data_IF_077112348015
#
_entry.id   IF_077112348015
#
_cell.length_a   1.000
_cell.length_b   1.000
_cell.length_c   1.000
_cell.angle_alpha   90.00
_cell.angle_beta   90.00
_cell.angle_gamma   90.00
#
_symmetry.space_group_name_H-M   'P 1'
#
loop_
_entity.id
_entity.type
_entity.pdbx_description
1 polymer ?
#
# COMPACT_ATOMS: atom_id res chain seq x y z
N UNK A 1 -41.86 -50.21 5.86
CA UNK A 1 -40.96 -49.60 5.10
C UNK A 1 -41.16 -48.09 5.01
N UNK A 2 -40.01 -47.44 5.75
CA UNK A 2 -40.07 -45.68 5.54
C UNK A 2 -38.75 -45.12 5.07
N UNK A 3 -39.23 -44.38 3.56
CA UNK A 3 -38.42 -43.38 3.02
C UNK A 3 -37.34 -42.96 3.37
N UNK A 4 -36.11 -42.58 3.82
CA UNK A 4 -35.63 -41.88 4.40
C UNK A 4 -34.82 -40.45 3.39
N UNK A 5 -35.44 -39.45 3.31
CA UNK A 5 -35.02 -38.39 2.42
C UNK A 5 -33.87 -37.53 2.91
N UNK A 6 -32.79 -37.39 2.38
CA UNK A 6 -31.66 -36.92 2.92
C UNK A 6 -31.30 -35.66 2.21
N UNK A 7 -31.61 -34.59 3.12
CA UNK A 7 -31.64 -33.30 2.85
C UNK A 7 -29.96 -32.44 2.21
N UNK A 8 -29.53 -32.65 0.85
CA UNK A 8 -28.37 -32.60 0.57
C UNK A 8 -28.15 -30.78 0.09
N UNK A 9 -28.21 -30.14 0.94
CA UNK A 9 -28.43 -28.48 0.84
C UNK A 9 -27.54 -27.46 1.49
N UNK A 10 -26.36 -28.38 2.14
CA UNK A 10 -25.39 -27.98 3.24
C UNK A 10 -24.44 -27.63 2.14
N UNK A 11 -24.43 -28.74 1.15
CA UNK A 11 -22.59 -28.58 0.79
C UNK A 11 -22.53 -27.46 -0.56
N UNK A 12 -23.44 -26.75 -1.16
CA UNK A 12 -22.93 -25.83 -2.24
C UNK A 12 -22.73 -24.61 -1.71
N UNK A 13 -22.75 -23.94 -0.26
CA UNK A 13 -22.85 -22.92 0.23
C UNK A 13 -21.11 -22.66 0.18
N UNK A 14 -20.51 -23.44 0.64
CA UNK A 14 -19.09 -23.54 1.24
C UNK A 14 -18.09 -23.51 0.36
N UNK A 15 -18.48 -23.56 -1.81
CA UNK A 15 -17.48 -23.45 -2.49
C UNK A 15 -17.86 -22.02 -2.80
N UNK A 16 -18.92 -21.51 -3.02
CA UNK A 16 -18.96 -19.96 -3.45
C UNK A 16 -18.96 -18.89 -2.53
N UNK A 17 -18.42 -18.67 -1.40
CA UNK A 17 -17.85 -17.95 -0.18
C UNK A 17 -16.73 -17.10 -0.60
N UNK A 18 -15.74 -18.20 -0.88
CA UNK A 18 -14.41 -17.22 -1.25
C UNK A 18 -14.26 -16.61 -1.93
N UNK A 19 -14.36 -16.49 -2.78
CA UNK A 19 -14.21 -15.96 -4.34
C UNK A 19 -15.22 -14.64 -4.58
N UNK A 20 -15.70 -14.40 -3.46
CA UNK A 20 -16.61 -12.88 -3.97
C UNK A 20 -15.81 -11.58 -3.39
N UNK A 21 -14.78 -11.78 -2.38
CA UNK A 21 -14.47 -11.04 -1.83
C UNK A 21 -13.08 -10.32 -2.16
N UNK A 22 -12.99 -10.75 -3.26
CA UNK A 22 -11.12 -10.35 -3.84
C UNK A 22 -11.32 -9.36 -5.39
N UNK A 23 -12.37 -9.55 -5.87
CA UNK A 23 -13.05 -8.80 -6.77
C UNK A 23 -13.28 -7.36 -6.61
N UNK A 24 -14.56 -7.73 -5.93
CA UNK A 24 -15.21 -6.30 -5.15
C UNK A 24 -14.57 -5.70 -4.62
N UNK A 25 -13.41 -6.21 -4.00
CA UNK A 25 -12.48 -4.78 -2.78
C UNK A 25 -11.81 -3.92 -3.47
N UNK A 26 -11.52 -4.69 -5.14
CA UNK A 26 -10.43 -3.81 -6.27
C UNK A 26 -11.37 -2.75 -7.00
N UNK A 27 -12.69 -3.20 -7.07
CA UNK A 27 -13.62 -2.16 -7.51
C UNK A 27 -14.12 -1.24 -7.10
N UNK A 28 -14.35 -1.18 -5.95
CA UNK A 28 -15.10 -0.70 -4.94
C UNK A 28 -14.05 0.86 -4.54
N UNK A 29 -12.85 0.30 -4.15
CA UNK A 29 -12.22 1.34 -4.28
C UNK A 29 -11.74 2.59 -5.19
N UNK A 30 -11.02 1.93 -6.43
CA UNK A 30 -11.61 2.77 -7.44
C UNK A 30 -12.73 3.50 -7.55
N UNK A 31 -13.94 3.05 -7.61
CA UNK A 31 -15.19 3.81 -7.67
C UNK A 31 -15.13 4.37 -6.81
N UNK A 32 -14.61 4.29 -5.71
CA UNK A 32 -15.06 5.60 -4.24
C UNK A 32 -13.60 7.01 -4.60
N UNK A 33 -12.34 6.26 -5.77
CA UNK A 33 -11.49 7.41 -5.87
C UNK A 33 -12.59 8.22 -7.18
N UNK A 34 -13.38 7.50 -7.40
CA UNK A 34 -13.69 8.12 -8.91
C UNK A 34 -14.41 9.00 -8.60
N UNK A 35 -15.33 8.82 -7.81
CA UNK A 35 -16.60 9.60 -7.14
C UNK A 35 -15.87 10.92 -6.77
N UNK A 36 -15.33 10.69 -5.65
CA UNK A 36 -14.58 12.06 -5.09
C UNK A 36 -13.86 13.24 -6.13
N UNK A 37 -13.29 12.00 -7.52
CA UNK A 37 -12.53 13.00 -8.28
C UNK A 37 -13.94 13.77 -8.88
N UNK A 38 -15.06 13.04 -9.24
CA UNK A 38 -15.58 13.37 -9.57
C UNK A 38 -17.21 14.52 -8.84
N UNK A 39 -17.24 14.40 -7.90
CA UNK A 39 -17.96 15.52 -6.64
C UNK A 39 -17.39 16.28 -6.54
N UNK A 40 -15.82 17.13 -7.28
CA UNK A 40 -15.10 17.76 -6.74
C UNK A 40 -14.32 18.10 -5.44
N UNK A 41 -14.47 17.11 -5.11
CA UNK A 41 -14.41 17.56 -2.96
C UNK A 41 -12.97 17.15 -3.15
N UNK A 42 -12.39 16.61 -4.44
CA UNK A 42 -10.44 16.86 -4.68
C UNK A 42 -10.18 18.51 -4.92
N UNK A 43 -10.65 18.76 -5.61
CA UNK A 43 -10.89 20.07 -6.26
C UNK A 43 -10.84 21.23 -5.88
N UNK A 44 -11.68 21.06 -4.72
CA UNK A 44 -11.67 21.90 -3.88
C UNK A 44 -10.96 22.31 -2.49
N UNK A 45 -10.42 20.97 -2.40
CA UNK A 45 -9.26 20.93 -1.18
C UNK A 45 -8.04 21.49 -1.84
N UNK A 46 -8.45 20.57 -3.08
CA UNK A 46 -6.70 21.15 -3.64
C UNK A 46 -7.04 22.88 -3.87
N UNK A 47 -7.76 23.61 -4.48
CA UNK A 47 -8.22 25.15 -4.91
C UNK A 47 -7.87 25.82 -3.35
N UNK A 48 -8.24 25.25 -2.24
CA UNK A 48 -8.18 26.00 -0.69
C UNK A 48 -7.07 25.53 -0.37
N UNK A 49 -6.12 24.73 -0.73
CA UNK A 49 -4.44 24.75 -0.56
C UNK A 49 -3.51 25.47 -0.86
N UNK A 50 -3.89 25.98 -2.20
CA UNK A 50 -3.21 26.86 -3.40
C UNK A 50 -3.59 28.55 -3.25
N UNK A 51 -4.81 28.45 -2.43
CA UNK A 51 -5.22 29.80 -2.13
C UNK A 51 -4.88 30.25 -1.05
N UNK A 52 -4.13 29.63 -0.57
CA UNK A 52 -3.42 29.89 0.56
C UNK A 52 -2.15 30.41 1.24
N UNK A 53 -1.49 29.64 -0.39
CA UNK A 53 0.03 30.18 -0.82
C UNK A 53 0.12 31.51 -1.85
N UNK A 54 -1.02 31.58 -2.17
CA UNK A 54 -1.06 32.92 -2.91
C UNK A 54 -1.37 34.29 -2.12
N UNK A 55 -1.78 34.14 -0.92
CA UNK A 55 -2.08 35.41 0.31
C UNK A 55 -0.95 35.64 1.10
N UNK A 56 0.11 34.73 1.09
CA UNK A 56 1.23 35.51 1.70
C UNK A 56 2.22 36.80 0.92
N UNK A 57 1.70 37.45 -0.18
CA UNK A 57 2.15 38.43 -0.79
C UNK A 57 1.65 39.89 -0.84
N UNK A 58 1.01 39.84 0.14
CA UNK A 58 0.80 41.37 0.09
C UNK A 58 0.19 41.77 1.46
N UNK A 59 0.88 42.50 2.02
CA UNK A 59 0.61 43.95 3.31
C UNK A 59 0.12 44.71 2.54
N UNK A 60 -1.11 45.71 2.86
CA UNK A 60 -1.34 46.99 3.39
C UNK A 60 -2.91 47.09 3.90
N UNK A 61 -3.50 47.33 4.82
CA UNK A 61 -4.47 48.39 5.38
C UNK A 61 -5.43 48.47 4.68
N UNK A 62 -6.00 48.22 5.54
CA UNK A 62 -7.50 48.99 6.26
C UNK A 62 -8.79 48.62 6.68
N UNK A 63 -9.55 48.92 7.82
CA UNK A 63 -10.16 48.89 8.70
C UNK A 63 -11.21 48.66 7.69
N UNK A 64 -12.36 47.62 8.37
CA UNK A 64 -13.96 47.66 8.49
C UNK A 64 -14.42 46.89 9.31
N UNK A 65 -15.53 46.89 10.32
CA UNK A 65 -15.94 46.05 10.93
C UNK A 65 -17.20 45.22 10.35
N UNK A 66 -17.38 43.98 10.21
CA UNK A 66 -18.71 42.96 10.00
C UNK A 66 -18.38 42.02 10.89
N UNK A 67 -18.97 41.40 11.40
CA UNK A 67 -18.68 40.36 11.83
C UNK A 67 -19.95 38.93 11.30
N UNK A 68 -19.24 38.37 10.28
CA UNK A 68 -19.71 37.06 9.82
C UNK A 68 -19.09 36.21 10.42
N UNK A 69 -19.64 35.22 11.61
CA UNK A 69 -18.91 33.83 12.03
C UNK A 69 -19.06 33.10 10.78
N UNK A 70 -17.74 32.97 10.40
CA UNK A 70 -17.20 31.96 9.53
C UNK A 70 -16.18 31.31 10.18
N UNK A 71 -16.86 30.62 10.85
CA UNK A 71 -16.17 28.97 11.38
C UNK A 71 -15.87 27.98 10.68
N UNK A 72 -14.94 28.49 9.36
CA UNK A 72 -14.65 27.54 8.52
C UNK A 72 -13.48 26.61 10.03
N UNK A 73 -13.38 25.82 10.29
CA UNK A 73 -12.72 25.34 11.76
C UNK A 73 -11.48 24.82 10.91
N UNK A 74 -10.38 25.54 10.78
CA UNK A 74 -9.21 25.48 11.02
C UNK A 74 -8.49 24.46 11.33
N UNK A 75 -8.47 23.62 10.74
CA UNK A 75 -7.27 22.22 11.02
C UNK A 75 -5.78 23.01 12.11
N UNK A 76 -6.25 21.59 13.27
CA UNK A 76 -4.74 22.47 14.53
C UNK A 76 -3.74 21.78 13.56
N UNK A 77 -2.39 22.62 14.16
CA UNK A 77 -1.36 21.64 13.80
C UNK A 77 -1.42 20.51 13.82
N UNK A 78 -1.50 19.97 14.49
CA UNK A 78 -1.37 18.35 15.40
C UNK A 78 -2.42 17.45 13.91
N UNK A 79 -3.62 17.99 13.92
CA UNK A 79 -4.19 17.49 13.06
C UNK A 79 -3.70 17.38 11.26
N UNK A 80 -3.29 18.30 11.11
CA UNK A 80 -2.62 18.48 9.67
C UNK A 80 -1.31 17.52 9.80
N UNK A 81 -0.72 17.45 11.04
CA UNK A 81 0.49 16.24 10.99
C UNK A 81 -0.17 15.07 11.19
N UNK A 82 -0.89 14.56 11.38
CA UNK A 82 -1.83 13.18 11.46
C UNK A 82 -1.89 12.88 10.33
N UNK A 83 -2.87 13.89 9.47
CA UNK A 83 -3.64 13.65 8.17
C UNK A 83 -2.10 13.59 6.91
N UNK A 84 -1.13 14.43 7.37
CA UNK A 84 0.29 13.66 6.90
C UNK A 84 0.89 12.33 6.82
N UNK A 85 0.97 12.21 8.17
CA UNK A 85 1.38 11.03 8.48
C UNK A 85 0.85 9.68 7.83
N UNK A 86 -0.60 10.09 8.04
CA UNK A 86 -1.81 9.08 7.26
C UNK A 86 -1.34 8.83 5.31
N UNK A 87 -1.53 9.96 5.28
CA UNK A 87 -0.95 10.28 3.51
C UNK A 87 0.11 9.09 3.17
N UNK A 88 1.36 9.59 4.15
CA UNK A 88 2.72 9.06 3.81
C UNK A 88 2.75 7.51 4.05
N UNK A 89 2.07 6.95 4.91
CA UNK A 89 1.45 5.59 5.59
C UNK A 89 0.81 4.90 4.21
N UNK A 90 -0.10 5.71 3.34
CA UNK A 90 -0.86 5.42 2.46
C UNK A 90 0.05 4.94 1.47
N UNK A 91 0.79 5.96 1.00
CA UNK A 91 1.95 5.97 -0.16
C UNK A 91 2.85 5.19 -0.34
N UNK A 92 3.12 4.62 1.20
CA UNK A 92 4.45 3.37 1.20
C UNK A 92 3.92 2.19 1.18
N UNK A 93 2.26 2.31 1.55
CA UNK A 93 2.05 0.65 1.78
C UNK A 93 1.41 0.58 0.58
N UNK A 94 0.92 1.66 -0.34
CA UNK A 94 0.67 0.91 -1.52
C UNK A 94 2.41 0.89 -2.40
N UNK A 95 2.99 1.49 -2.28
CA UNK A 95 4.46 0.93 -3.30
C UNK A 95 4.88 0.31 -3.01
N UNK A 96 5.15 0.00 -1.59
CA UNK A 96 5.49 -2.03 -1.31
C UNK A 96 4.43 -2.85 -1.66
N UNK A 97 2.80 -2.66 -1.77
CA UNK A 97 2.08 -3.51 -2.50
C UNK A 97 2.40 -3.96 -3.54
N UNK A 98 2.93 -2.46 -4.48
CA UNK A 98 3.06 -2.54 -5.64
C UNK A 98 4.21 -3.55 -6.37
N UNK A 99 5.11 -2.99 -5.66
CA UNK A 99 6.63 -3.78 -5.77
C UNK A 99 6.42 -5.40 -5.29
N UNK A 100 6.36 -5.79 -4.34
CA UNK A 100 5.39 -6.90 -4.46
C UNK A 100 4.81 -7.60 -5.45
N UNK A 101 3.42 -7.14 -5.75
CA UNK A 101 3.09 -7.73 -6.97
C UNK A 101 4.02 -7.40 -7.99
N UNK A 102 4.72 -6.57 -8.44
CA UNK A 102 5.64 -6.73 -9.71
C UNK A 102 6.74 -7.86 -9.88
N UNK A 103 7.20 -8.59 -9.02
CA UNK A 103 8.16 -9.59 -8.35
C UNK A 103 6.82 -10.82 -8.60
N UNK A 104 5.82 -10.48 -8.33
CA UNK A 104 5.36 -11.99 -8.56
C UNK A 104 4.32 -12.48 -9.50
N UNK A 105 4.78 -11.65 -10.82
CA UNK A 105 4.73 -11.20 -12.64
C UNK A 105 5.29 -12.23 -13.35
N UNK A 106 4.40 -13.48 -13.80
CA UNK A 106 5.29 -14.46 -14.59
C UNK A 106 5.99 -13.53 -15.78
N UNK A 107 5.47 -12.47 -16.35
CA UNK A 107 6.20 -11.39 -17.68
C UNK A 107 7.50 -11.47 -16.75
N UNK A 108 7.76 -11.22 -15.39
CA UNK A 108 8.84 -10.76 -15.23
C UNK A 108 10.38 -11.84 -15.41
N UNK A 109 9.73 -13.03 -15.64
CA UNK A 109 10.80 -14.23 -15.51
C UNK A 109 11.13 -15.12 -17.08
N UNK A 110 10.11 -14.43 -18.07
CA UNK A 110 10.16 -14.88 -19.03
C UNK A 110 11.12 -14.78 -20.17
N UNK A 111 11.78 -15.90 -20.55
CA UNK A 111 12.88 -16.20 -21.04
C UNK A 111 12.72 -15.11 -22.70
N UNK A 112 13.69 -14.02 -23.23
CA UNK A 112 13.58 -13.22 -23.92
C UNK A 112 14.34 -13.54 -24.96
N UNK A 113 14.02 -13.33 -26.39
CA UNK A 113 15.33 -13.89 -27.57
C UNK A 113 15.91 -12.56 -27.71
N UNK A 114 16.99 -12.54 -27.65
CA UNK A 114 17.81 -11.42 -28.15
C UNK A 114 18.45 -11.70 -30.02
N UNK A 115 18.33 -9.95 -30.29
CA UNK A 115 18.65 -10.21 -32.07
C UNK A 115 19.63 -11.16 -32.41
N UNK A 116 20.42 -11.29 -31.84
CA UNK A 116 21.78 -12.32 -31.62
C UNK A 116 21.42 -13.96 -31.71
N UNK A 117 20.21 -14.10 -31.61
CA UNK A 117 19.39 -15.54 -31.19
C UNK A 117 19.84 -16.18 -29.63
N UNK A 118 20.44 -15.59 -28.47
CA UNK A 118 20.37 -16.01 -27.87
C UNK A 118 19.25 -15.95 -26.45
N UNK A 119 19.04 -16.92 -25.95
CA UNK A 119 17.92 -16.28 -25.19
C UNK A 119 18.03 -16.75 -23.45
N UNK A 120 17.38 -15.60 -22.88
CA UNK A 120 17.46 -15.52 -21.53
C UNK A 120 16.97 -14.97 -20.88
N UNK A 121 16.64 -15.17 -19.64
CA UNK A 121 15.79 -14.13 -18.60
C UNK A 121 16.41 -12.80 -18.62
N UNK A 122 15.55 -11.50 -18.25
CA UNK A 122 16.59 -10.45 -18.11
C UNK A 122 16.74 -10.33 -16.83
N UNK A 123 17.92 -10.45 -16.42
CA UNK A 123 18.24 -10.69 -14.82
C UNK A 123 18.52 -8.87 -14.41
N UNK A 124 18.85 -8.06 -15.07
CA UNK A 124 18.41 -6.09 -14.85
C UNK A 124 17.05 -5.90 -14.56
N UNK A 125 15.80 -6.87 -15.22
CA UNK A 125 14.57 -6.23 -14.74
C UNK A 125 14.35 -6.64 -13.43
N UNK A 126 14.84 -8.10 -13.30
CA UNK A 126 14.24 -9.12 -11.91
C UNK A 126 15.27 -8.00 -10.89
N UNK A 127 16.57 -7.64 -10.94
CA UNK A 127 17.33 -6.84 -9.79
C UNK A 127 16.62 -5.17 -10.03
N UNK A 128 16.23 -5.05 -10.81
CA UNK A 128 15.29 -3.49 -10.77
C UNK A 128 14.02 -3.83 -10.07
N UNK A 129 13.47 -4.64 -9.99
CA UNK A 129 12.73 -4.91 -9.04
C UNK A 129 13.00 -5.45 -7.70
N UNK A 130 13.71 -6.05 -7.27
CA UNK A 130 14.06 -6.28 -5.91
C UNK A 130 14.65 -5.07 -5.57
N UNK A 131 15.65 -4.01 -6.05
CA UNK A 131 15.84 -2.86 -5.62
C UNK A 131 14.58 -1.98 -5.41
N UNK A 132 13.60 -1.76 -6.23
CA UNK A 132 11.96 -1.03 -6.33
C UNK A 132 11.45 -1.63 -5.02
N UNK A 133 11.03 -3.24 -4.69
CA UNK A 133 10.83 -3.81 -3.65
C UNK A 133 12.10 -3.61 -2.31
N UNK A 134 12.88 -3.57 -2.09
CA UNK A 134 13.91 -3.40 -1.20
C UNK A 134 13.36 -1.83 -0.83
N UNK A 135 13.37 -0.57 -1.34
CA UNK A 135 13.04 0.84 -1.14
C UNK A 135 11.92 0.51 -0.60
N UNK A 136 10.90 0.47 -1.11
CA UNK A 136 9.30 0.31 -0.83
C UNK A 136 9.29 -0.38 0.33
N UNK A 137 9.99 -1.87 0.40
CA UNK A 137 9.93 -2.48 1.95
C UNK A 137 10.81 -1.03 3.47
N UNK A 138 11.88 -0.52 3.02
CA UNK A 138 12.38 0.44 3.96
C UNK A 138 11.27 1.58 4.05
N UNK A 139 11.10 1.93 3.35
CA UNK A 139 9.81 2.93 3.46
C UNK A 139 8.50 2.52 4.23
N UNK A 140 7.68 1.72 4.26
CA UNK A 140 7.38 0.79 5.03
C UNK A 140 7.25 0.74 6.32
N UNK A 141 8.42 0.06 6.41
CA UNK A 141 8.81 -0.17 7.87
C UNK A 141 8.98 0.93 8.47
N UNK A 142 9.87 1.91 8.37
CA UNK A 142 9.84 3.40 8.79
C UNK A 142 8.72 3.93 9.46
N UNK A 143 7.53 4.01 8.16
CA UNK A 143 6.80 4.75 8.43
C UNK A 143 5.20 3.77 9.52
N UNK A 144 5.35 2.61 9.47
CA UNK A 144 4.59 1.82 10.74
C UNK A 144 5.03 1.77 11.55
N UNK A 145 6.19 1.83 11.59
CA UNK A 145 7.41 1.92 12.92
C UNK A 145 6.70 3.04 13.71
N UNK A 146 6.77 4.61 13.42
CA UNK A 146 6.21 5.90 13.58
C UNK A 146 4.59 5.84 14.10
N UNK A 147 3.85 4.58 13.74
CA UNK A 147 2.86 4.80 13.42
C UNK A 147 1.81 4.31 15.03
N UNK A 148 1.71 5.27 15.84
CA UNK A 148 0.53 4.98 17.08
C UNK A 148 -0.73 4.18 16.99
N UNK A 149 -0.69 3.83 15.87
CA UNK A 149 -1.92 3.08 15.61
C UNK A 149 -1.59 1.49 15.90
N UNK A 150 -2.40 0.56 16.77
CA UNK A 150 -1.54 -0.61 17.33
C UNK A 150 -2.26 -1.19 15.93
N UNK A 151 -3.41 -1.30 15.34
CA UNK A 151 -3.29 -1.92 14.39
C UNK A 151 -1.98 -2.01 12.82
N UNK A 152 -1.84 -0.79 12.92
CA UNK A 152 -0.30 -0.48 11.58
C UNK A 152 1.07 -1.51 12.63
N UNK A 153 0.73 -1.42 13.76
CA UNK A 153 2.28 -1.65 14.48
C UNK A 153 2.41 -3.26 14.33
N UNK A 154 1.03 -3.91 14.45
CA UNK A 154 0.93 -5.11 14.03
C UNK A 154 1.36 -5.92 12.89
N UNK A 155 0.72 -4.86 11.71
CA UNK A 155 1.56 -5.23 10.47
C UNK A 155 2.47 -5.15 10.50
N UNK A 156 3.18 -3.73 10.43
CA UNK A 156 4.82 -3.80 10.93
C UNK A 156 5.31 -4.81 11.42
N UNK A 157 5.05 -5.61 12.82
CA UNK A 157 5.56 -6.86 13.58
C UNK A 157 5.50 -7.78 12.70
N UNK A 158 4.61 -7.93 11.78
CA UNK A 158 4.13 -9.20 11.33
C UNK A 158 5.11 -9.12 9.67
N UNK A 159 5.47 -8.19 9.28
CA UNK A 159 6.10 -7.55 8.19
C UNK A 159 7.94 -8.40 8.45
N UNK A 160 8.06 -7.77 9.76
CA UNK A 160 9.47 -7.83 10.03
C UNK A 160 9.75 -9.77 10.93
N UNK A 161 8.50 -10.34 10.85
CA UNK A 161 8.89 -11.82 11.18
C UNK A 161 8.73 -12.50 10.02
N UNK A 162 8.00 -12.24 9.35
CA UNK A 162 8.01 -13.01 7.85
C UNK A 162 9.97 -12.95 7.50
N UNK A 163 9.96 -11.49 7.39
CA UNK A 163 11.73 -11.45 6.96
C UNK A 163 12.62 -11.96 7.67
N UNK A 164 12.29 -11.99 9.37
CA UNK A 164 13.43 -12.94 9.83
C UNK A 164 12.80 -14.66 9.61
N UNK A 165 11.76 -14.71 9.26
CA UNK A 165 11.55 -16.13 8.89
C UNK A 165 12.11 -16.58 7.36
N UNK A 166 12.28 -15.80 6.87
CA UNK A 166 12.75 -15.91 5.18
C UNK A 166 14.38 -15.93 4.97
N UNK A 167 15.07 -15.35 6.69
CA UNK A 167 16.32 -14.27 6.24
C UNK A 167 17.53 -15.58 5.35
N UNK A 168 17.68 -16.85 5.52
CA UNK A 168 18.22 -17.20 4.67
C UNK A 168 18.30 -17.79 3.41
N UNK A 169 17.06 -17.61 2.73
CA UNK A 169 16.41 -17.33 1.68
C UNK A 169 16.57 -16.06 0.98
N UNK A 170 16.65 -15.09 1.23
CA UNK A 170 17.01 -13.65 1.25
C UNK A 170 18.27 -13.44 0.81
N UNK A 171 19.28 -13.73 2.30
CA UNK A 171 20.66 -13.80 1.72
C UNK A 171 20.84 -14.45 0.32
N UNK A 172 20.28 -15.73 -0.05
CA UNK A 172 20.37 -16.02 -1.06
C UNK A 172 21.04 -15.51 -2.41
N UNK A 173 19.15 -14.34 -2.60
CA UNK A 173 18.99 -13.89 -3.67
C UNK A 173 20.03 -12.29 -3.34
N UNK A 174 20.85 -12.29 -2.53
CA UNK A 174 21.88 -11.12 -2.16
C UNK A 174 20.87 -10.15 -1.25
N UNK A 175 20.12 -9.99 -0.45
CA UNK A 175 18.83 -9.33 0.82
C UNK A 175 19.14 -9.78 1.82
N UNK A 176 19.63 -8.61 2.76
CA UNK A 176 20.46 -8.58 4.17
C UNK A 176 18.87 -7.81 4.61
N UNK A 177 19.28 -7.88 6.31
CA UNK A 177 18.30 -7.16 6.85
C UNK A 177 19.38 -6.97 7.98
N UNK A 178 19.27 -5.24 8.56
CA UNK A 178 19.90 -4.37 9.90
C UNK A 178 18.88 -5.07 11.10
N UNK A 179 19.26 -4.54 12.08
CA UNK A 179 19.19 -4.86 13.58
C UNK A 179 17.58 -4.18 13.48
N UNK A 180 17.37 -3.11 12.74
CA UNK A 180 16.03 -2.13 12.50
C UNK A 180 14.81 -2.62 11.82
N UNK A 181 15.30 -4.21 10.98
CA UNK A 181 14.49 -4.55 10.17
C UNK A 181 14.51 -4.02 8.65
N UNK A 182 15.47 -2.80 8.51
CA UNK A 182 15.74 -2.62 6.82
C UNK A 182 16.78 -3.38 5.97
N UNK A 183 15.40 -3.39 4.93
CA UNK A 183 16.35 -4.09 3.64
C UNK A 183 17.97 -3.81 3.24
N UNK A 184 19.02 -4.38 2.90
CA UNK A 184 19.65 -3.77 1.68
C UNK A 184 20.06 -5.04 0.69
N UNK A 185 20.25 -4.71 -0.65
CA UNK A 185 20.25 -5.06 -1.79
C UNK A 185 21.66 -5.51 -2.12
N UNK A 186 22.26 -6.59 -2.23
CA UNK A 186 23.63 -6.63 -2.91
C UNK A 186 23.60 -7.35 -4.99
N UNK A 187 23.16 -6.11 -4.94
CA UNK A 187 22.66 -6.00 -6.89
C UNK A 187 23.65 -7.24 -7.38
N UNK A 188 25.17 -7.77 -7.30
CA UNK A 188 26.24 -8.68 -7.73
C UNK A 188 25.46 -9.89 -7.33
N UNK A 189 25.32 -9.95 -6.01
CA UNK A 189 24.99 -10.91 -5.89
C UNK A 189 23.22 -11.61 -6.27
N UNK A 190 22.57 -10.24 -6.38
CA UNK A 190 21.01 -10.46 -7.08
C UNK A 190 21.02 -11.20 -8.39
N UNK A 191 22.00 -10.28 -9.13
CA UNK A 191 21.94 -10.97 -10.82
C UNK A 191 22.83 -12.26 -10.71
N UNK A 192 23.03 -12.90 -9.76
CA UNK A 192 23.96 -14.34 -10.15
C UNK A 192 22.63 -15.30 -9.29
N UNK A 193 21.88 -15.23 -9.06
CA UNK A 193 21.01 -15.73 -7.60
C UNK A 193 20.28 -16.81 -8.45
N UNK A 194 19.94 -17.68 -8.37
CA UNK A 194 19.03 -18.60 -8.78
C UNK A 194 18.00 -17.85 -9.00
N UNK A 195 17.20 -18.29 -9.89
CA UNK A 195 16.04 -17.92 -11.12
C UNK A 195 15.06 -18.34 -9.99
N UNK A 196 15.08 -19.96 -9.44
CA UNK A 196 14.32 -21.01 -9.01
C UNK A 196 14.27 -20.30 -7.20
N UNK A 197 15.43 -19.50 -6.72
CA UNK A 197 14.88 -19.16 -5.56
C UNK A 197 14.04 -18.04 -5.75
N UNK A 198 14.49 -16.74 -6.66
CA UNK A 198 13.87 -15.85 -6.63
C UNK A 198 11.97 -16.13 -6.82
N UNK A 199 11.63 -16.70 -7.57
CA UNK A 199 10.60 -16.93 -7.43
C UNK A 199 9.84 -17.75 -6.67
N UNK A 200 11.03 -19.03 -5.93
CA UNK A 200 10.17 -19.90 -4.59
C UNK A 200 9.76 -18.50 -3.34
N UNK A 201 10.38 -17.16 -3.59
CA UNK A 201 10.47 -16.55 -2.31
C UNK A 201 8.95 -15.30 -2.94
N UNK A 202 9.16 -14.94 -4.27
CA UNK A 202 8.25 -13.73 -4.68
C UNK A 202 6.83 -14.55 -5.38
N UNK A 203 6.66 -15.49 -5.84
CA UNK A 203 5.82 -16.16 -6.79
C UNK A 203 4.97 -16.79 -5.86
N UNK A 204 3.65 -17.19 -6.04
CA UNK A 204 2.66 -17.89 -5.60
C UNK A 204 1.99 -17.62 -3.99
N UNK A 205 1.03 -18.11 -4.39
CA UNK A 205 -0.06 -17.42 -2.69
C UNK A 205 0.83 -18.08 -1.65
N UNK A 206 1.38 -17.18 -0.80
CA UNK A 206 1.72 -17.78 0.92
C UNK A 206 3.21 -17.62 0.47
N UNK A 207 3.74 -17.00 -0.59
CA UNK A 207 5.35 -16.54 -0.40
C UNK A 207 6.09 -15.38 0.42
N UNK A 208 6.84 -15.40 0.31
CA UNK A 208 7.41 -13.87 0.99
C UNK A 208 7.07 -12.65 0.33
N UNK A 209 6.71 -12.48 -0.77
CA UNK A 209 6.39 -11.41 -1.70
C UNK A 209 4.91 -11.64 -1.13
N UNK A 210 4.13 -12.32 -1.28
CA UNK A 210 2.66 -12.30 -1.30
C UNK A 210 2.45 -12.34 0.29
N UNK A 211 3.06 -12.48 1.20
CA UNK A 211 2.85 -12.02 2.80
C UNK A 211 3.22 -10.78 3.17
N UNK A 212 4.52 -10.39 2.17
CA UNK A 212 4.24 -8.87 2.49
C UNK A 212 3.53 -7.34 1.92
N UNK A 213 3.08 -8.16 0.67
CA UNK A 213 1.81 -7.32 0.13
C UNK A 213 1.13 -7.48 0.69
N UNK A 214 0.28 -8.74 0.68
CA UNK A 214 -0.79 -8.24 2.19
C UNK A 214 -0.60 -7.66 3.23
N UNK A 215 0.52 -7.36 3.95
CA UNK A 215 0.47 -6.53 4.81
C UNK A 215 0.51 -5.17 4.59
N UNK A 216 0.99 -5.10 3.61
CA UNK A 216 0.67 -3.66 2.96
C UNK A 216 -0.33 -3.15 2.16
N UNK A 217 -0.97 -3.85 1.93
CA UNK A 217 -2.50 -3.87 1.29
C UNK A 217 -3.19 -3.42 2.47
N UNK A 218 -3.11 -4.65 3.61
CA UNK A 218 -3.81 -4.18 4.95
C UNK A 218 -3.72 -2.92 4.99
N UNK A 219 -1.98 -2.72 5.53
CA UNK A 219 -2.04 -1.08 5.77
C UNK A 219 -2.75 0.16 5.21
N UNK A 220 -2.43 -0.31 3.44
CA UNK A 220 -3.18 0.98 2.97
C UNK A 220 -4.53 0.81 3.10
N UNK A 221 -5.41 -0.12 3.47
CA UNK A 221 -6.42 0.07 3.63
C UNK A 221 -7.01 0.40 5.18
N UNK A 222 -5.90 0.71 6.13
CA UNK A 222 -6.28 1.05 7.39
C UNK A 222 -6.41 2.23 7.08
N UNK A 223 -5.22 3.51 6.55
CA UNK A 223 -4.28 4.57 6.17
C UNK A 223 -5.57 5.08 5.14
N UNK A 224 -6.49 4.42 4.23
CA UNK A 224 -7.49 5.05 3.13
C UNK A 224 -8.84 5.35 4.30
N UNK A 225 -9.04 3.97 5.06
CA UNK A 225 -10.43 4.45 5.79
C UNK A 225 -10.35 5.72 7.07
N UNK A 226 -8.68 5.80 7.54
CA UNK A 226 -8.86 6.82 8.47
C UNK A 226 -8.82 7.93 8.14
N UNK A 227 -8.29 8.66 6.51
CA UNK A 227 -8.37 9.55 5.83
C UNK A 227 -9.59 9.95 5.40
N UNK A 228 -10.41 9.05 5.17
CA UNK A 228 -11.96 9.54 4.87
C UNK A 228 -12.63 9.98 6.42
N UNK A 229 -12.47 8.75 7.44
CA UNK A 229 -13.15 9.56 8.44
C UNK A 229 -12.87 11.38 8.95
N UNK A 230 -11.57 11.23 8.45
CA UNK A 230 -11.02 12.71 8.85
C UNK A 230 -11.63 13.78 8.03
N UNK A 231 -11.61 13.98 6.86
CA UNK A 231 -12.16 14.40 5.79
C UNK A 231 -13.69 14.53 6.03
N UNK A 232 -14.72 13.23 6.33
CA UNK A 232 -16.10 14.06 6.66
C UNK A 232 -16.45 14.26 7.88
N UNK A 233 -15.59 14.19 8.71
CA UNK A 233 -15.98 15.34 10.40
C UNK A 233 -15.53 16.80 9.52
N UNK A 234 -14.84 17.45 8.64
CA UNK A 234 -14.46 18.67 8.21
C UNK A 234 -15.54 19.03 7.78
N UNK A 235 -16.64 18.25 6.71
CA UNK A 235 -17.17 18.35 5.86
C UNK A 235 -18.74 18.27 5.84
N UNK A 236 -19.09 17.81 7.07
CA UNK A 236 -20.23 17.49 7.48
C UNK A 236 -20.78 19.10 8.12
N UNK A 237 -21.99 19.98 7.87
CA UNK A 237 -22.52 20.62 8.39
C UNK A 237 -23.05 20.62 8.97
N UNK A 238 -22.31 21.04 10.19
CA UNK A 238 -23.23 21.39 11.63
C UNK A 238 -24.37 21.67 11.60
N UNK A 239 -25.24 20.25 12.30
CA UNK A 239 -26.58 21.20 12.16
C UNK A 239 -27.16 22.61 12.82
#
# INVERSE_FOLDING_TARGET
MSLYTGNNSGLMSSLFGSYKNSLFGSLSSSLSDYSMIRSGAYGKLMKAYYAKEADTTQKTDKTDKTKKNDKTAQMSTQEKEQLQQMQELKTGAKSLSDAASALQKDSLYKVETAEDGTSAVDRSKITSALKSFVGAYNTYIEQTGKSSKSTVQKQNLSALKATAANSKLLAEVGISYDKKGNLTLDETKAQKASLSTIKSLFQGGGSYGDTIGDKATATYRLANSASYKTCLLYTSPSP
#
